data_IF_804274897152
#
_entry.id   IF_804274897152
#
_cell.length_a   1.000
_cell.length_b   1.000
_cell.length_c   1.000
_cell.angle_alpha   90.00
_cell.angle_beta   90.00
_cell.angle_gamma   90.00
#
_symmetry.space_group_name_H-M   'P 1'
#
loop_
_entity.id
_entity.type
_entity.pdbx_description
1 polymer ?
#
# COMPACT_ATOMS: atom_id res chain seq x y z
N UNK A 1 -2.77 4.18 13.29
CA UNK A 1 -2.73 3.15 12.24
C UNK A 1 -2.94 1.90 13.04
N UNK A 2 -3.84 1.03 12.43
CA UNK A 2 -4.29 -0.41 13.01
C UNK A 2 -3.21 -1.26 12.57
N UNK A 3 -2.24 -1.96 13.50
CA UNK A 3 -1.36 -2.71 13.54
C UNK A 3 -1.50 -3.73 13.15
N UNK A 4 -2.88 -4.50 13.52
CA UNK A 4 -3.44 -5.94 13.33
C UNK A 4 -3.81 -5.93 12.13
N UNK A 5 -4.06 -4.99 11.40
CA UNK A 5 -4.53 -4.78 10.05
C UNK A 5 -3.57 -4.69 9.25
N UNK A 6 -2.42 -4.67 9.36
CA UNK A 6 -0.79 -4.55 8.97
C UNK A 6 -0.41 -5.77 8.74
N UNK A 7 0.33 -6.25 9.83
CA UNK A 7 0.32 -7.63 10.71
C UNK A 7 -0.62 -9.20 9.93
N UNK A 8 -1.82 -8.44 9.60
CA UNK A 8 -2.83 -9.59 9.25
C UNK A 8 -2.84 -9.64 7.58
N UNK A 9 -2.37 -8.47 6.95
CA UNK A 9 -2.17 -8.25 5.66
C UNK A 9 -0.65 -8.50 5.21
N UNK A 10 0.00 -8.30 5.66
CA UNK A 10 1.61 -8.88 5.33
C UNK A 10 2.06 -10.15 6.13
N UNK A 11 1.49 -11.23 6.84
CA UNK A 11 1.92 -12.07 7.25
C UNK A 11 3.01 -12.22 8.19
N UNK A 12 2.86 -11.34 9.17
CA UNK A 12 3.95 -11.15 10.46
C UNK A 12 3.21 -10.39 11.58
N UNK A 13 3.87 -10.53 12.97
CA UNK A 13 3.52 -10.64 14.10
C UNK A 13 3.13 -8.81 14.25
N UNK A 14 2.17 -8.34 15.30
CA UNK A 14 2.12 -6.92 15.64
C UNK A 14 3.97 -6.57 15.77
N UNK A 15 4.42 -7.47 16.53
CA UNK A 15 6.03 -6.82 17.30
C UNK A 15 6.54 -6.13 16.10
N UNK A 16 6.71 -7.49 15.08
CA UNK A 16 7.20 -7.25 13.69
C UNK A 16 6.71 -6.37 13.38
N UNK A 17 5.52 -5.84 13.23
CA UNK A 17 5.31 -4.38 12.81
C UNK A 17 5.54 -3.32 13.19
N UNK A 18 5.75 -3.38 14.74
CA UNK A 18 5.93 -2.30 15.49
C UNK A 18 7.44 -2.11 15.53
N UNK A 19 8.23 -2.92 15.41
CA UNK A 19 9.59 -2.51 14.87
C UNK A 19 9.96 -2.01 13.78
N UNK A 20 9.10 -2.62 12.73
CA UNK A 20 9.15 -1.54 11.26
C UNK A 20 8.93 -0.12 11.17
N UNK A 21 7.82 0.28 11.97
CA UNK A 21 7.30 1.58 12.04
C UNK A 21 8.12 2.45 13.46
N UNK A 22 8.88 1.82 14.33
CA UNK A 22 9.76 2.09 14.90
C UNK A 22 11.23 2.94 14.43
N UNK A 23 11.26 2.70 12.87
CA UNK A 23 12.14 3.26 12.21
C UNK A 23 12.03 4.49 11.37
N UNK A 24 12.67 5.03 10.87
CA UNK A 24 12.58 6.50 9.46
C UNK A 24 11.97 5.15 9.02
N UNK A 25 11.34 6.02 7.92
CA UNK A 25 11.14 5.65 6.25
C UNK A 25 12.07 5.25 5.71
N UNK A 26 13.69 6.07 5.71
CA UNK A 26 14.84 5.57 4.93
C UNK A 26 15.54 4.31 5.71
N UNK A 27 14.76 4.18 6.76
CA UNK A 27 15.96 3.37 7.88
C UNK A 27 14.81 1.89 6.90
N UNK A 28 13.16 1.96 6.92
CA UNK A 28 12.79 0.51 6.86
C UNK A 28 13.00 0.51 5.11
N UNK A 29 12.98 1.24 4.44
CA UNK A 29 13.91 0.87 2.89
C UNK A 29 14.87 -0.25 2.98
N UNK A 30 16.19 0.29 3.94
CA UNK A 30 17.16 -0.13 3.99
C UNK A 30 17.06 -1.80 5.00
N UNK A 31 15.99 -1.93 5.75
CA UNK A 31 15.85 -2.73 6.41
C UNK A 31 16.02 -4.11 5.70
N UNK A 32 16.67 -5.03 6.08
CA UNK A 32 16.94 -6.36 5.35
C UNK A 32 15.52 -7.08 5.38
N UNK A 33 14.85 -7.26 6.75
CA UNK A 33 13.87 -8.20 6.70
C UNK A 33 12.85 -7.47 5.94
N UNK A 34 12.43 -5.87 6.17
CA UNK A 34 11.37 -5.33 5.07
C UNK A 34 11.94 -5.78 3.41
N UNK A 35 12.55 -5.84 3.36
CA UNK A 35 13.42 -6.18 1.93
C UNK A 35 13.17 -7.69 1.67
N UNK A 36 13.34 -8.22 2.16
CA UNK A 36 12.99 -9.91 1.99
C UNK A 36 11.00 -10.05 2.02
N UNK A 37 10.79 -9.15 2.98
CA UNK A 37 8.87 -9.50 2.78
C UNK A 37 8.56 -8.94 0.86
N UNK A 38 9.01 -8.27 0.58
CA UNK A 38 9.32 -7.24 -0.67
C UNK A 38 9.53 -8.14 -1.76
N UNK A 39 11.06 -9.28 -0.94
CA UNK A 39 11.46 -10.08 -2.29
C UNK A 39 10.29 -11.05 -2.02
N UNK A 40 9.52 -11.46 -1.04
CA UNK A 40 8.60 -12.73 -1.12
C UNK A 40 7.13 -12.79 -1.79
N UNK A 41 7.42 -11.84 -2.44
CA UNK A 41 5.96 -11.79 -3.14
C UNK A 41 5.79 -12.42 -4.08
N UNK A 42 4.64 -12.94 -4.85
CA UNK A 42 4.51 -14.13 -5.65
C UNK A 42 4.64 -12.51 -7.05
N UNK A 43 5.11 -11.65 -6.99
CA UNK A 43 4.86 -11.34 -8.73
C UNK A 43 4.42 -11.61 -9.93
N UNK A 44 4.83 -12.99 -10.35
CA UNK A 44 3.89 -13.68 -10.68
C UNK A 44 2.55 -13.66 -10.70
N UNK A 45 2.42 -13.75 -9.90
CA UNK A 45 0.90 -13.83 -9.71
C UNK A 45 0.29 -12.71 -9.38
N UNK A 46 0.51 -11.62 -8.90
CA UNK A 46 0.45 -10.12 -8.72
C UNK A 46 0.59 -9.68 -10.45
N UNK A 47 1.18 -9.63 -11.71
CA UNK A 47 1.63 -9.14 -13.09
C UNK A 47 0.14 -10.63 -13.76
N UNK A 48 0.08 -11.98 -13.21
CA UNK A 48 -1.55 -12.32 -13.71
C UNK A 48 -2.97 -11.92 -13.23
N UNK A 49 -2.73 -11.46 -12.28
CA UNK A 49 -4.37 -10.81 -11.77
C UNK A 49 -4.13 -9.22 -11.53
N UNK A 50 -3.33 -8.48 -12.31
CA UNK A 50 -3.25 -7.12 -12.79
C UNK A 50 -4.92 -6.37 -13.45
N UNK A 51 -5.24 -7.02 -13.96
CA UNK A 51 -6.48 -6.84 -14.48
C UNK A 51 -7.54 -6.78 -13.73
N UNK A 52 -7.51 -7.59 -12.62
CA UNK A 52 -8.79 -8.10 -11.89
C UNK A 52 -8.13 -6.61 -10.88
N UNK A 53 -7.05 -6.30 -10.32
CA UNK A 53 -6.92 -5.21 -9.63
C UNK A 53 -7.75 -3.80 -10.18
N UNK A 54 -7.24 -3.58 -11.17
CA UNK A 54 -7.56 -2.90 -11.86
C UNK A 54 -8.89 -2.63 -11.95
N UNK A 55 -9.89 -3.78 -12.07
CA UNK A 55 -11.24 -3.46 -12.41
C UNK A 55 -12.22 -3.03 -10.87
N UNK A 56 -11.54 -3.04 -9.54
CA UNK A 56 -11.90 -3.05 -8.36
C UNK A 56 -11.71 -2.04 -8.40
N UNK A 57 -10.62 -1.36 -8.77
CA UNK A 57 -10.02 0.08 -8.98
C UNK A 57 -10.91 0.98 -9.22
N UNK A 58 -11.11 0.57 -10.51
CA UNK A 58 -12.17 1.69 -11.00
C UNK A 58 -13.23 1.23 -11.09
N UNK A 59 -13.75 0.38 -10.71
CA UNK A 59 -15.14 0.28 -10.09
C UNK A 59 -15.02 1.18 -8.30
N UNK A 60 -14.53 1.19 -7.54
CA UNK A 60 -14.40 1.55 -5.69
C UNK A 60 -13.82 3.12 -5.69
N UNK A 61 -12.30 3.00 -6.30
CA UNK A 61 -11.47 4.48 -6.00
C UNK A 61 -12.04 5.50 -6.26
N UNK A 62 -12.47 5.97 -7.46
CA UNK A 62 -13.70 7.20 -7.64
C UNK A 62 -14.10 7.72 -6.28
N UNK A 63 -14.91 6.57 -5.87
CA UNK A 63 -15.77 7.01 -4.87
C UNK A 63 -15.04 7.65 -3.65
N UNK A 64 -13.65 6.49 -3.05
CA UNK A 64 -12.45 6.67 -1.94
C UNK A 64 -12.27 8.25 -2.09
N UNK A 65 -11.93 8.41 -3.54
CA UNK A 65 -11.22 9.90 -3.61
C UNK A 65 -11.62 10.77 -3.57
N UNK A 66 -13.16 11.30 -4.11
CA UNK A 66 -14.27 11.86 -3.61
C UNK A 66 -14.27 12.00 -1.76
N UNK A 67 -14.85 10.80 -1.61
CA UNK A 67 -14.80 11.02 0.04
C UNK A 67 -13.53 11.65 0.75
N UNK A 68 -12.37 11.55 0.68
CA UNK A 68 -11.70 11.84 1.14
C UNK A 68 -11.09 13.27 0.42
N UNK A 69 -11.07 13.12 -0.74
CA UNK A 69 -11.24 14.53 -0.81
C UNK A 69 -11.94 15.66 -0.15
N UNK A 70 -13.00 15.28 0.08
CA UNK A 70 -14.51 16.27 0.61
C UNK A 70 -14.34 16.13 2.15
N UNK A 71 -13.74 15.17 2.95
CA UNK A 71 -13.53 14.96 4.46
C UNK A 71 -12.36 16.03 4.77
N UNK A 72 -11.21 15.66 3.91
CA UNK A 72 -9.72 16.16 4.14
C UNK A 72 -9.38 17.70 3.35
N UNK A 73 -10.44 18.14 2.40
CA UNK A 73 -9.90 19.17 1.60
C UNK A 73 -8.90 18.92 0.62
N UNK A 74 -8.36 17.96 -0.05
CA UNK A 74 -6.99 17.21 -0.56
C UNK A 74 -7.92 18.58 -1.82
N UNK A 75 -6.34 18.78 -2.47
CA UNK A 75 -6.52 19.62 -3.93
C UNK A 75 -6.31 18.79 -4.62
N UNK A 76 -5.54 17.89 -4.38
CA UNK A 76 -5.23 16.70 -5.70
C UNK A 76 -6.17 15.68 -6.28
N UNK A 77 -6.02 15.47 -7.37
CA UNK A 77 -6.61 14.32 -8.04
C UNK A 77 -5.95 13.03 -7.63
N UNK A 78 -7.05 11.89 -6.98
CA UNK A 78 -6.74 10.84 -6.26
C UNK A 78 -6.05 9.97 -7.69
N UNK A 79 -5.33 9.21 -6.85
CA UNK A 79 -4.78 8.09 -7.86
C UNK A 79 -5.61 7.29 -8.86
N UNK A 80 -5.37 6.95 -9.66
CA UNK A 80 -6.27 6.16 -10.68
C UNK A 80 -5.38 4.63 -10.76
N UNK A 81 -6.72 3.84 -11.38
CA UNK A 81 -6.31 2.78 -10.80
C UNK A 81 -4.78 2.03 -12.33
N UNK A 82 -5.16 2.63 -13.03
CA UNK A 82 -4.05 2.43 -13.59
C UNK A 82 -2.16 2.99 -13.37
N UNK A 83 -2.40 3.87 -12.96
CA UNK A 83 -1.78 4.32 -12.08
C UNK A 83 -1.26 3.59 -11.34
N UNK A 84 -1.97 3.68 -9.54
CA UNK A 84 -2.03 2.30 -8.32
C UNK A 84 -1.74 1.16 -8.98
N UNK A 85 -2.01 0.43 -10.00
CA UNK A 85 -1.58 -1.04 -10.33
C UNK A 85 -0.20 -0.78 -11.10
N UNK A 86 -0.01 -0.17 -11.71
CA UNK A 86 0.92 -0.25 -12.37
C UNK A 86 2.40 0.32 -11.75
N UNK A 87 2.43 1.09 -10.59
CA UNK A 87 3.54 1.40 -9.29
C UNK A 87 3.35 0.63 -8.13
N UNK A 88 2.26 -0.39 -8.24
CA UNK A 88 2.23 -1.42 -7.09
C UNK A 88 3.32 -2.39 -7.93
N UNK A 89 3.09 -2.80 -9.10
CA UNK A 89 3.86 -3.87 -9.72
C UNK A 89 5.17 -3.27 -9.78
N UNK A 90 5.58 -2.12 -10.93
CA UNK A 90 6.63 -1.24 -11.26
C UNK A 90 7.49 -1.18 -9.95
N UNK A 91 7.13 -0.79 -8.95
CA UNK A 91 8.04 0.16 -7.44
C UNK A 91 8.61 -1.49 -7.15
N UNK A 92 7.60 -2.69 -6.94
CA UNK A 92 7.84 -4.02 -5.66
C UNK A 92 9.22 -4.55 -7.12
N UNK A 93 9.54 -3.98 -8.30
CA UNK A 93 10.22 -4.88 -9.08
C UNK A 93 11.42 -4.17 -9.23
N UNK A 94 11.41 -2.87 -8.91
CA UNK A 94 12.64 -1.84 -8.63
C UNK A 94 12.67 -1.17 -7.21
N UNK A 95 12.89 -2.08 -6.00
CA UNK A 95 13.33 -1.98 -4.59
C UNK A 95 13.87 -0.39 -4.40
N UNK A 96 15.25 0.20 -5.20
CA UNK A 96 15.67 0.97 -4.99
C UNK A 96 14.70 2.38 -5.10
N UNK A 97 13.58 2.82 -6.10
CA UNK A 97 12.91 3.61 -6.25
C UNK A 97 11.74 4.07 -4.87
N UNK A 98 11.41 2.94 -4.10
CA UNK A 98 10.67 2.78 -3.20
C UNK A 98 11.01 4.24 -2.37
N UNK A 99 11.72 4.89 -2.52
CA UNK A 99 12.18 5.96 -1.31
C UNK A 99 12.07 7.49 -2.07
N UNK A 100 11.56 7.33 -3.50
CA UNK A 100 11.29 8.49 -4.56
C UNK A 100 9.87 8.26 -4.42
N UNK A 101 9.00 7.15 -3.80
CA UNK A 101 7.60 6.98 -4.10
C UNK A 101 7.04 7.63 -2.48
N UNK A 102 8.13 7.33 -1.22
CA UNK A 102 7.44 8.13 0.06
C UNK A 102 8.20 9.96 -0.42
N UNK A 103 9.18 10.03 -1.01
CA UNK A 103 9.59 11.86 -1.12
C UNK A 103 8.17 12.48 -1.85
N UNK A 104 7.18 11.60 -2.91
CA UNK A 104 6.05 12.07 -3.68
C UNK A 104 4.98 12.23 -2.95
N UNK A 105 4.90 11.35 -1.80
CA UNK A 105 3.71 11.20 -1.06
C UNK A 105 3.69 11.71 0.67
N UNK A 106 4.77 12.07 1.23
CA UNK A 106 4.92 12.43 2.09
C UNK A 106 4.47 13.70 2.99
N UNK A 107 3.44 14.14 1.82
CA UNK A 107 2.47 15.14 1.92
C UNK A 107 1.62 15.05 2.59
N UNK A 108 1.36 13.61 2.35
CA UNK A 108 -0.31 13.34 2.45
C UNK A 108 -0.40 13.46 4.07
N UNK A 109 -1.31 14.27 4.50
CA UNK A 109 -1.74 14.02 6.30
C UNK A 109 -2.47 12.36 6.27
N UNK A 110 -1.35 12.37 7.90
CA UNK A 110 -1.50 10.94 8.31
C UNK A 110 -3.44 10.38 8.49
N UNK A 111 -4.24 11.39 9.09
CA UNK A 111 -5.35 11.01 9.09
C UNK A 111 -6.11 10.10 7.86
N UNK A 112 -5.92 10.78 6.36
CA UNK A 112 -5.87 10.46 5.36
C UNK A 112 -5.53 9.53 5.27
N UNK A 113 -4.34 8.69 5.24
CA UNK A 113 -3.58 7.95 5.36
C UNK A 113 -4.53 6.41 6.15
N UNK A 114 -4.47 7.07 7.24
CA UNK A 114 -5.18 5.93 8.54
C UNK A 114 -6.36 5.65 8.13
N UNK A 115 -7.89 6.74 7.49
CA UNK A 115 -8.74 6.01 6.92
C UNK A 115 -8.53 5.76 5.32
N UNK A 116 -7.50 5.97 4.78
CA UNK A 116 -7.57 5.63 3.22
C UNK A 116 -6.83 4.05 3.05
N UNK A 117 -5.87 3.95 4.03
CA UNK A 117 -5.41 2.18 3.62
C UNK A 117 -6.56 1.62 4.12
N UNK A 118 -7.54 1.69 4.86
CA UNK A 118 -7.95 0.12 5.67
C UNK A 118 -9.23 0.22 4.20
N UNK A 119 -9.44 1.15 3.55
CA UNK A 119 -10.52 1.57 2.39
C UNK A 119 -10.01 0.58 1.34
N UNK A 120 -9.15 1.22 1.13
CA UNK A 120 -7.90 0.55 -0.48
C UNK A 120 -7.71 -1.26 -0.18
N UNK A 121 -7.30 -1.50 1.21
CA UNK A 121 -7.50 -2.93 1.48
C UNK A 121 -8.58 -3.59 1.29
N UNK A 122 -10.54 -2.75 1.88
CA UNK A 122 -11.36 -3.50 1.42
C UNK A 122 -11.44 -3.55 0.33
N UNK A 123 -11.19 -2.71 -0.56
CA UNK A 123 -11.12 -2.36 -2.24
C UNK A 123 -10.82 -3.82 -2.78
N UNK A 124 -9.28 -4.05 -2.74
CA UNK A 124 -9.08 -4.99 -2.93
C UNK A 124 -9.47 -6.36 -2.54
N UNK A 125 -10.06 -6.56 -1.23
CA UNK A 125 -10.85 -7.19 -1.05
C UNK A 125 -11.95 -7.99 -1.68
N UNK A 126 -12.49 -6.79 -2.24
CA UNK A 126 -13.88 -7.52 -3.45
C UNK A 126 -12.79 -7.79 -5.01
N UNK A 127 -11.66 -8.11 -5.28
CA UNK A 127 -11.14 -9.20 -5.98
C UNK A 127 -11.42 -10.38 -5.80
N UNK A 128 -11.63 -10.99 -6.93
CA UNK A 128 -11.51 -12.61 -7.24
C UNK A 128 -10.87 -12.94 -6.11
N UNK A 129 -10.64 -14.27 -5.70
CA UNK A 129 -9.83 -14.91 -4.57
C UNK A 129 -8.41 -15.06 -5.17
N UNK A 130 -8.57 -15.57 -6.27
CA UNK A 130 -7.09 -15.66 -6.99
C UNK A 130 -6.11 -14.66 -7.03
N UNK A 131 -5.43 -14.39 -6.09
CA UNK A 131 -4.51 -13.05 -6.10
C UNK A 131 -5.11 -12.20 -4.74
N UNK A 132 -6.37 -11.83 -4.38
CA UNK A 132 -6.52 -11.40 -3.51
C UNK A 132 -5.88 -10.57 -2.58
N UNK A 133 -5.67 -11.58 -1.61
CA UNK A 133 -4.44 -11.69 -0.81
C UNK A 133 -3.05 -11.12 -0.84
N UNK A 134 -2.80 -11.67 -1.75
CA UNK A 134 -1.31 -10.92 -2.63
C UNK A 134 -1.32 -9.38 -2.90
N UNK A 135 -2.54 -8.83 -3.27
CA UNK A 135 -3.02 -7.80 -3.59
C UNK A 135 -2.23 -6.68 -2.31
N UNK A 136 -3.03 -7.29 -1.03
CA UNK A 136 -3.34 -6.76 0.24
C UNK A 136 -2.12 -6.67 0.68
N UNK A 137 -1.57 -7.59 0.95
CA UNK A 137 -0.07 -7.76 1.41
C UNK A 137 1.08 -7.10 0.72
N UNK A 138 0.72 -6.86 -0.88
CA UNK A 138 1.65 -6.05 -1.13
C UNK A 138 1.56 -4.25 -1.15
N UNK A 139 0.11 -3.95 -0.76
CA UNK A 139 -0.33 -2.54 -0.64
C UNK A 139 0.15 -2.58 0.42
N UNK A 140 -0.22 -3.41 1.78
CA UNK A 140 0.30 -2.90 3.04
C UNK A 140 1.67 -2.77 3.18
N UNK A 141 2.55 -3.59 2.80
CA UNK A 141 3.79 -3.41 2.24
C UNK A 141 4.55 -2.48 2.03
N UNK A 142 3.92 -1.30 0.71
CA UNK A 142 4.24 -0.61 0.17
C UNK A 142 3.87 0.62 1.23
N UNK A 143 2.67 0.33 1.88
CA UNK A 143 2.23 1.54 2.74
C UNK A 143 3.03 1.86 3.71
N UNK A 144 3.61 0.87 4.44
CA UNK A 144 4.37 0.57 5.91
C UNK A 144 5.36 1.91 5.63
N UNK A 145 6.18 2.30 5.04
CA UNK A 145 6.81 3.58 5.42
C UNK A 145 6.24 4.89 5.42
N UNK A 146 5.15 5.07 4.86
CA UNK A 146 3.99 6.21 5.40
C UNK A 146 3.82 6.30 6.82
N UNK A 147 3.69 5.38 7.80
CA UNK A 147 3.31 5.18 8.90
C UNK A 147 4.39 5.01 10.16
N UNK A 148 5.49 5.41 9.15
CA UNK A 148 7.34 5.65 9.89
C UNK A 148 7.40 6.80 10.78
N UNK A 149 8.32 6.47 11.93
CA UNK A 149 8.47 8.13 12.83
C UNK A 149 9.51 8.60 11.73
N UNK A 150 8.72 9.82 12.12
CA UNK A 150 10.07 10.86 11.44
C UNK A 150 10.94 11.41 12.02
#
# INVERSE_FOLDING_TARGET
MDMEILAGCIGISTEDVEVLLNQSSTEIYQNTFYQNLIAGLDYKLLGKTLQDARAVYDTYLPDLAIHLRDVYHLSNRGMTSLTLGNWLLGFLHNPNTLSKLYEMHRHIPMDVLEEGLPAVLDILGQMPPTGRTEWQKAMALLSLPFFAQE
#
